data_IF_546764711468
#
_entry.id   IF_546764711468
#
_cell.length_a   1.000
_cell.length_b   1.000
_cell.length_c   1.000
_cell.angle_alpha   90.00
_cell.angle_beta   90.00
_cell.angle_gamma   90.00
#
_symmetry.space_group_name_H-M   'P 1'
#
loop_
_entity.id
_entity.type
_entity.pdbx_description
1 polymer ?
#
# COMPACT_ATOMS: atom_id res chain seq x y z
N UNK A 1 7.31 19.65 -23.56
CA UNK A 1 5.77 18.73 -23.96
C UNK A 1 7.05 17.31 -23.28
N UNK A 2 6.56 17.37 -22.08
CA UNK A 2 6.81 16.05 -21.27
C UNK A 2 6.38 14.65 -21.57
N UNK A 3 6.96 13.66 -22.74
CA UNK A 3 6.18 12.60 -22.92
C UNK A 3 6.11 11.59 -21.67
N UNK A 4 4.41 11.92 -21.38
CA UNK A 4 4.43 11.04 -20.02
C UNK A 4 4.62 9.23 -20.47
N UNK A 5 5.43 8.53 -20.84
CA UNK A 5 5.09 7.78 -20.59
C UNK A 5 4.13 6.86 -19.83
N UNK A 6 3.44 6.49 -20.49
CA UNK A 6 2.16 5.31 -20.00
C UNK A 6 3.10 4.35 -18.91
N UNK A 7 3.43 5.02 -17.64
CA UNK A 7 4.33 4.20 -17.04
C UNK A 7 3.20 2.88 -16.38
N UNK A 8 3.50 1.64 -16.87
CA UNK A 8 3.29 0.31 -16.75
C UNK A 8 2.96 0.34 -15.28
N UNK A 9 2.03 -0.70 -15.12
CA UNK A 9 1.63 -1.06 -13.42
C UNK A 9 3.29 -1.27 -12.69
N UNK A 10 2.90 -0.58 -11.23
CA UNK A 10 4.42 -0.85 -10.74
C UNK A 10 4.27 -1.55 -9.31
N UNK A 11 4.81 -2.00 -8.86
CA UNK A 11 5.24 -2.29 -7.66
C UNK A 11 5.79 -1.64 -6.37
N UNK A 12 4.68 -1.81 -5.15
CA UNK A 12 4.87 -0.86 -4.03
C UNK A 12 4.83 -1.79 -3.34
N UNK A 13 6.20 -1.54 -2.24
CA UNK A 13 6.11 -2.07 -0.75
C UNK A 13 5.57 -0.78 -0.34
N UNK A 14 4.69 -0.99 0.90
CA UNK A 14 3.77 -0.46 1.90
C UNK A 14 3.94 -0.46 3.41
N UNK A 15 4.53 0.40 4.07
CA UNK A 15 4.47 -0.26 5.34
C UNK A 15 3.07 0.36 6.50
N UNK A 16 2.45 -0.14 6.93
CA UNK A 16 1.28 0.38 7.83
C UNK A 16 1.76 0.13 9.16
N UNK A 17 1.39 0.46 10.00
CA UNK A 17 1.47 0.96 11.59
C UNK A 17 0.56 1.12 12.30
N UNK A 18 0.00 0.69 13.21
CA UNK A 18 -0.76 1.07 14.09
C UNK A 18 -0.45 1.64 15.27
N UNK A 19 -1.17 2.72 15.92
CA UNK A 19 -0.86 3.40 16.75
C UNK A 19 -0.39 2.92 18.36
N UNK A 20 -0.79 1.34 18.11
CA UNK A 20 -1.06 0.71 19.66
C UNK A 20 0.28 -0.12 19.85
N UNK A 21 1.35 0.60 18.90
CA UNK A 21 2.68 0.00 19.29
C UNK A 21 2.76 -1.44 19.12
N UNK A 22 2.38 -1.90 18.13
CA UNK A 22 1.99 -3.42 17.67
C UNK A 22 3.23 -3.51 16.17
N UNK A 23 3.85 -4.47 16.10
CA UNK A 23 4.96 -4.08 14.67
C UNK A 23 3.97 -3.75 13.06
N UNK A 24 4.77 -2.97 12.63
CA UNK A 24 3.60 -2.80 11.72
C UNK A 24 3.89 -3.85 10.18
N UNK A 25 3.09 -3.44 9.44
CA UNK A 25 2.79 -4.53 8.26
C UNK A 25 2.97 -4.33 7.14
N UNK A 26 4.39 -5.08 6.45
CA UNK A 26 3.92 -4.44 4.95
C UNK A 26 3.61 -4.91 3.90
N UNK A 27 2.84 -4.47 2.99
CA UNK A 27 2.13 -4.97 1.82
C UNK A 27 2.86 -4.73 0.69
N UNK A 28 3.08 -5.90 -0.49
CA UNK A 28 2.97 -5.61 -1.43
C UNK A 28 2.04 -5.51 -2.34
N UNK A 29 2.02 -4.18 -2.81
CA UNK A 29 1.10 -3.55 -3.63
C UNK A 29 1.30 -3.22 -5.80
N UNK A 30 0.70 -4.06 -6.36
CA UNK A 30 0.37 -3.66 -7.68
C UNK A 30 -0.50 -2.16 -8.19
N UNK A 31 0.13 -0.80 -8.09
CA UNK A 31 -0.47 0.38 -8.83
C UNK A 31 0.08 0.71 -9.90
N UNK A 32 -0.36 1.40 -10.45
CA UNK A 32 -0.32 2.42 -11.43
C UNK A 32 0.49 3.92 -11.33
N UNK A 33 -0.01 3.98 -10.03
CA UNK A 33 1.27 5.00 -9.04
C UNK A 33 1.11 4.87 -7.36
N UNK A 34 1.88 5.93 -6.74
CA UNK A 34 2.03 5.63 -5.73
C UNK A 34 0.65 6.15 -4.61
N UNK A 35 0.13 7.31 -5.08
CA UNK A 35 -1.01 7.46 -4.90
C UNK A 35 -1.95 6.28 -4.61
N UNK A 36 -2.58 5.44 -5.65
CA UNK A 36 -3.34 4.01 -5.57
C UNK A 36 -2.94 3.25 -4.79
N UNK A 37 -1.65 2.90 -4.96
CA UNK A 37 -0.66 2.15 -4.49
C UNK A 37 -1.30 2.38 -2.30
N UNK A 38 -0.96 3.78 -1.97
CA UNK A 38 -1.17 3.73 -0.96
C UNK A 38 -2.69 4.02 -0.03
N UNK A 39 -3.53 4.28 -1.52
CA UNK A 39 -5.20 3.90 -0.99
C UNK A 39 -5.38 2.28 -1.08
N UNK A 40 -4.78 1.81 -1.86
CA UNK A 40 -5.04 0.20 -2.11
C UNK A 40 -4.36 -0.69 -0.65
N UNK A 41 -2.78 -0.48 -0.64
CA UNK A 41 -2.32 -0.90 1.21
C UNK A 41 -3.53 -0.45 1.72
N UNK A 42 -4.32 0.75 2.12
CA UNK A 42 -5.07 1.33 3.34
C UNK A 42 -6.65 0.37 3.15
N UNK A 43 -7.24 -0.33 2.12
CA UNK A 43 -8.24 -1.05 1.73
C UNK A 43 -7.83 -2.84 2.02
N UNK A 44 -6.64 -3.06 1.47
CA UNK A 44 -6.26 -4.51 1.38
C UNK A 44 -5.94 -5.14 3.07
N UNK A 45 -5.61 -3.96 3.16
CA UNK A 45 -5.62 -4.45 4.77
C UNK A 45 -6.08 -4.93 5.40
N UNK A 46 -7.23 -4.92 5.29
CA UNK A 46 -8.51 -5.41 6.50
C UNK A 46 -8.95 -6.82 5.56
N UNK A 47 -8.03 -7.61 4.71
CA UNK A 47 -8.35 -9.02 4.57
C UNK A 47 -7.47 -10.04 5.50
N UNK A 48 -7.49 -9.82 7.13
CA UNK A 48 -7.42 -10.38 7.94
C UNK A 48 -8.21 -10.64 8.82
N UNK A 49 -8.75 -11.65 9.09
CA UNK A 49 -9.94 -12.69 9.52
C UNK A 49 -10.25 -11.76 11.45
N UNK A 50 -10.72 -10.21 10.99
CA UNK A 50 -10.97 -9.10 12.51
C UNK A 50 -12.33 -8.88 11.65
N UNK A 51 -13.02 -9.48 12.53
CA UNK A 51 -14.56 -8.98 12.70
C UNK A 51 -15.07 -7.65 12.51
N UNK A 52 -16.26 -6.75 12.71
CA UNK A 52 -16.28 -5.49 12.59
C UNK A 52 -16.58 -4.86 13.68
N UNK A 53 -15.06 -4.04 14.60
CA UNK A 53 -14.89 -3.27 15.17
C UNK A 53 -14.03 -1.87 14.52
N UNK A 54 -14.16 -0.89 15.18
CA UNK A 54 -13.11 0.05 14.65
C UNK A 54 -11.93 -0.05 14.62
N UNK A 55 -10.71 -0.98 13.70
CA UNK A 55 -9.87 -1.27 13.98
C UNK A 55 -9.10 0.18 14.03
N UNK A 56 -7.63 0.47 14.65
CA UNK A 56 -7.18 1.38 14.93
C UNK A 56 -6.89 2.21 13.41
N UNK A 57 -6.27 3.49 13.11
CA UNK A 57 -6.11 3.86 12.14
C UNK A 57 -5.21 3.61 11.68
N UNK A 58 -4.66 2.47 10.46
CA UNK A 58 -3.40 2.20 9.94
C UNK A 58 -3.08 3.56 9.44
N UNK A 59 -1.55 3.78 9.94
CA UNK A 59 -0.92 4.54 9.01
C UNK A 59 0.15 4.54 8.33
N UNK A 60 0.04 4.88 6.83
CA UNK A 60 1.32 4.55 5.93
C UNK A 60 2.36 5.63 6.73
N UNK A 61 3.99 4.43 6.97
CA UNK A 61 4.85 5.12 7.62
C UNK A 61 6.10 5.18 6.97
N UNK A 62 5.93 3.75 5.39
CA UNK A 62 6.59 4.01 4.48
C UNK A 62 6.47 3.29 3.41
N UNK A 63 6.83 3.77 2.11
CA UNK A 63 6.78 3.11 0.79
C UNK A 63 8.22 3.00 -0.27
N UNK A 64 8.24 1.91 -0.66
CA UNK A 64 9.48 1.79 -1.81
C UNK A 64 8.20 1.39 -2.76
N UNK A 65 9.57 1.87 -4.08
CA UNK A 65 9.09 1.66 -5.51
C UNK A 65 9.54 0.45 -5.53
N UNK A 66 8.99 -1.01 -5.83
CA UNK A 66 10.04 -1.88 -5.85
C UNK A 66 10.36 -2.61 -7.68
N UNK A 67 9.83 -1.65 -8.30
CA UNK A 67 10.16 -1.90 -10.11
C UNK A 67 8.74 -1.69 -10.70
N UNK A 68 8.56 -2.10 -11.35
CA UNK A 68 7.50 -2.67 -12.75
C UNK A 68 6.85 -4.09 -12.22
N UNK A 69 5.42 -3.88 -12.39
CA UNK A 69 4.73 -5.26 -11.80
C UNK A 69 4.96 -6.14 -12.76
N UNK A 70 5.74 -7.37 -12.90
CA UNK A 70 5.54 -8.65 -14.15
C UNK A 70 4.06 -9.19 -13.89
N UNK A 71 3.84 -8.95 -15.14
CA UNK A 71 2.38 -9.52 -15.50
C UNK A 71 2.26 -11.07 -15.42
#
# INVERSE_FOLDING_TARGET
>A
MSVMATAGTRLYSVLLTSHDGRPGTWLTVAADDLVDAMRRAREDAWWGEAAPGREPVRQVSAVECLGLAWH
#
